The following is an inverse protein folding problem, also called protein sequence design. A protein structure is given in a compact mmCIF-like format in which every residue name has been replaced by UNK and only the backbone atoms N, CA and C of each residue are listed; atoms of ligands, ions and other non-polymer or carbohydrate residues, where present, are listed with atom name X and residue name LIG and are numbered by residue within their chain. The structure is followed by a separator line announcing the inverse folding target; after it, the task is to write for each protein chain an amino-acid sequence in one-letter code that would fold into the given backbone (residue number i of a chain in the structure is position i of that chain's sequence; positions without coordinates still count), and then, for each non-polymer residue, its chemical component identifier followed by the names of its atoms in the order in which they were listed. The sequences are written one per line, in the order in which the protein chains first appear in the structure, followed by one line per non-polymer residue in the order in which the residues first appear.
data_IF_683102523876
#
_entry.id   IF_683102523876
#
_cell.length_a   1.000
_cell.length_b   1.000
_cell.length_c   1.000
_cell.angle_alpha   90.00
_cell.angle_beta   90.00
_cell.angle_gamma   90.00
#
_symmetry.space_group_name_H-M   'P 1'
#
loop_
_entity.id
_entity.type
_entity.pdbx_description
1 polymer ?
#
# COMPACT_ATOMS: atom_id res chain seq x y z
N UNK A 1 24.15 -58.75 67.87
CA UNK A 1 23.84 -59.99 66.93
C UNK A 1 23.67 -59.81 65.97
N UNK A 2 24.43 -59.07 64.49
CA UNK A 2 25.00 -60.00 64.08
C UNK A 2 24.36 -60.80 63.21
N UNK A 3 23.56 -60.50 61.65
CA UNK A 3 24.17 -61.06 60.37
C UNK A 3 23.88 -60.24 59.40
N UNK A 4 24.95 -59.91 58.70
CA UNK A 4 24.93 -59.43 57.28
C UNK A 4 25.01 -59.99 56.51
N UNK A 5 25.08 -59.95 54.82
CA UNK A 5 25.07 -60.54 54.03
C UNK A 5 24.10 -60.87 53.16
N UNK A 6 23.87 -60.91 51.40
CA UNK A 6 24.66 -60.21 50.83
C UNK A 6 23.75 -60.37 48.93
N UNK A 7 23.51 -59.28 48.24
CA UNK A 7 23.33 -59.21 47.15
C UNK A 7 22.87 -58.02 46.79
N UNK A 8 23.98 -56.91 46.34
CA UNK A 8 24.68 -56.55 44.75
C UNK A 8 23.52 -56.45 43.57
N UNK A 9 23.49 -54.58 43.43
CA UNK A 9 22.48 -54.15 42.01
C UNK A 9 23.00 -52.77 41.94
N UNK A 10 23.97 -52.77 41.00
CA UNK A 10 23.93 -51.95 41.10
C UNK A 10 23.55 -50.68 39.97
N UNK A 11 23.29 -49.44 40.57
CA UNK A 11 22.50 -48.55 39.30
C UNK A 11 22.75 -46.97 39.59
N UNK A 12 23.52 -46.66 40.19
CA UNK A 12 22.83 -44.85 40.42
C UNK A 12 22.84 -44.68 38.86
N UNK A 13 22.11 -43.33 38.43
CA UNK A 13 21.38 -42.55 37.90
C UNK A 13 20.12 -42.14 37.84
N UNK A 14 20.37 -40.36 38.15
CA UNK A 14 19.05 -39.60 37.61
C UNK A 14 17.88 -39.30 37.73
N UNK A 15 17.94 -38.31 39.25
CA UNK A 15 16.75 -37.77 38.94
C UNK A 15 16.46 -36.74 37.91
N UNK A 16 14.81 -37.14 37.26
CA UNK A 16 14.40 -36.50 36.35
C UNK A 16 13.09 -36.01 37.16
N UNK A 17 13.37 -34.78 37.99
CA UNK A 17 12.29 -34.04 38.22
C UNK A 17 11.59 -33.54 36.96
N UNK A 18 10.51 -34.34 36.69
CA UNK A 18 9.63 -34.19 35.54
C UNK A 18 9.38 -32.30 35.77
N UNK A 19 10.24 -31.91 35.07
CA UNK A 19 10.00 -30.42 35.11
C UNK A 19 8.97 -30.25 33.38
N UNK A 20 7.61 -29.78 34.18
CA UNK A 20 6.48 -29.52 32.80
C UNK A 20 7.20 -28.00 32.20
N UNK A 21 8.11 -28.07 31.67
CA UNK A 21 8.50 -27.26 30.64
C UNK A 21 7.99 -27.93 29.74
N UNK A 22 8.02 -26.80 28.50
CA UNK A 22 7.50 -27.08 27.06
C UNK A 22 6.59 -27.77 26.37
N UNK A 23 5.25 -27.25 26.25
CA UNK A 23 4.54 -27.13 25.11
C UNK A 23 3.25 -26.35 25.45
N UNK A 24 3.75 -25.33 26.29
CA UNK A 24 2.84 -23.67 25.86
C UNK A 24 3.01 -23.68 24.41
N UNK A 25 2.31 -24.48 23.37
CA UNK A 25 2.15 -23.85 21.71
C UNK A 25 2.06 -22.06 22.37
N UNK A 26 2.86 -21.28 22.32
CA UNK A 26 2.54 -19.59 21.78
C UNK A 26 1.25 -19.90 21.42
N UNK A 27 0.32 -20.08 21.63
CA UNK A 27 -1.43 -20.19 20.85
C UNK A 27 -2.11 -19.34 20.66
N UNK A 28 -1.13 -18.15 19.60
CA UNK A 28 -1.61 -16.67 19.51
C UNK A 28 -3.09 -16.28 19.71
N UNK A 29 -3.10 -15.54 20.98
CA UNK A 29 -4.80 -15.32 21.18
C UNK A 29 -4.48 -14.04 21.74
N UNK A 30 -4.47 -13.20 20.20
CA UNK A 30 -5.10 -11.45 20.51
C UNK A 30 -5.91 -11.46 19.00
N UNK A 31 -6.91 -10.98 19.14
CA UNK A 31 -7.45 -10.61 17.94
C UNK A 31 -7.06 -10.28 17.00
N UNK A 32 -6.80 -10.96 16.08
CA UNK A 32 -6.56 -10.77 14.63
C UNK A 32 -8.23 -10.29 14.17
N UNK A 33 -8.15 -9.35 13.17
CA UNK A 33 -9.49 -8.57 13.11
C UNK A 33 -9.97 -10.05 12.06
N UNK A 34 -11.58 -9.67 12.45
CA UNK A 34 -12.32 -11.40 11.97
C UNK A 34 -11.56 -11.56 10.43
N UNK A 35 -11.13 -12.82 9.72
CA UNK A 35 -10.83 -13.01 8.73
C UNK A 35 -11.19 -12.83 7.33
N UNK A 36 -12.51 -12.18 7.50
CA UNK A 36 -13.27 -11.58 6.45
C UNK A 36 -13.03 -10.20 6.10
N UNK A 37 -11.66 -9.48 7.42
CA UNK A 37 -11.18 -8.21 7.02
C UNK A 37 -10.23 -8.25 6.08
N UNK A 38 -9.88 -9.45 5.71
CA UNK A 38 -8.20 -9.95 4.79
C UNK A 38 -8.64 -10.58 3.80
N UNK A 39 -7.42 -10.00 2.89
CA UNK A 39 -7.30 -10.70 1.39
C UNK A 39 -6.59 -11.98 1.64
N UNK A 40 -6.71 -12.56 0.65
CA UNK A 40 -5.85 -13.63 0.39
C UNK A 40 -4.54 -13.78 0.92
N UNK A 41 -3.91 -12.69 0.41
CA UNK A 41 -2.02 -12.26 1.13
C UNK A 41 -2.59 -11.94 2.41
N UNK A 42 -3.26 -11.97 3.11
CA UNK A 42 -3.02 -10.96 4.77
C UNK A 42 -3.19 -9.71 4.66
N UNK A 43 -3.66 -8.74 3.42
CA UNK A 43 -3.93 -7.61 3.40
C UNK A 43 -5.28 -7.15 3.99
N UNK A 44 -5.45 -5.81 4.63
CA UNK A 44 -6.60 -5.50 5.07
C UNK A 44 -8.07 -4.93 4.29
N UNK A 45 -8.77 -4.96 4.59
CA UNK A 45 -9.53 -4.29 3.30
C UNK A 45 -10.67 -3.65 3.53
N UNK A 46 -10.27 -3.19 5.17
CA UNK A 46 -10.76 -2.27 5.65
C UNK A 46 -10.08 -1.37 7.08
N UNK A 47 -10.21 -0.28 7.23
CA UNK A 47 -9.53 0.47 8.22
C UNK A 47 -9.48 -0.11 10.20
N UNK A 48 -8.21 -0.52 10.31
CA UNK A 48 -7.49 -0.93 11.38
C UNK A 48 -7.56 0.04 12.30
N UNK A 49 -8.44 0.13 13.33
CA UNK A 49 -8.27 1.18 14.30
C UNK A 49 -7.29 -0.10 15.58
N UNK A 50 -5.98 0.26 15.62
CA UNK A 50 -4.94 -0.05 16.85
C UNK A 50 -4.69 0.41 17.78
N UNK A 51 -5.68 0.31 18.68
CA UNK A 51 -5.53 1.26 20.19
C UNK A 51 -4.81 -0.19 21.18
N UNK A 52 -3.25 0.65 21.55
CA UNK A 52 -2.73 -0.20 22.17
C UNK A 52 -0.76 0.08 22.85
N UNK A 53 -1.48 0.56 24.06
CA UNK A 53 -0.27 0.86 24.92
C UNK A 53 0.49 -0.38 25.95
N UNK A 54 -0.19 -1.86 25.70
CA UNK A 54 0.39 -3.00 26.00
C UNK A 54 2.17 -3.29 24.97
N UNK A 55 3.23 -3.08 25.50
CA UNK A 55 4.10 -4.33 24.56
C UNK A 55 4.61 -5.55 25.57
N UNK A 56 4.03 -6.03 24.43
CA UNK A 56 4.56 -7.70 25.05
C UNK A 56 5.81 -7.31 24.64
N UNK A 57 6.87 -8.63 25.43
CA UNK A 57 8.21 -8.41 24.86
C UNK A 57 8.31 -10.00 23.69
N UNK A 58 9.60 -9.68 22.90
CA UNK A 58 9.48 -10.71 21.86
C UNK A 58 9.77 -9.93 20.31
N UNK A 59 9.83 -10.88 19.44
CA UNK A 59 9.78 -10.35 17.88
C UNK A 59 8.41 -10.19 17.73
N UNK A 60 7.85 -9.23 16.78
CA UNK A 60 7.24 -8.56 16.34
C UNK A 60 6.63 -9.57 15.02
N UNK A 61 7.50 -10.63 14.54
CA UNK A 61 7.18 -10.69 13.51
C UNK A 61 7.98 -12.77 13.64
N UNK A 62 7.74 -13.48 13.26
CA UNK A 62 8.44 -15.24 13.82
C UNK A 62 9.30 -14.94 12.40
N UNK A 63 10.63 -15.17 12.84
CA UNK A 63 11.00 -15.66 11.21
C UNK A 63 11.30 -16.72 10.45
N UNK A 64 10.89 -17.49 11.37
CA UNK A 64 11.00 -18.83 10.66
C UNK A 64 9.96 -19.42 9.46
N UNK A 65 10.06 -19.78 8.44
CA UNK A 65 8.70 -20.44 7.72
C UNK A 65 8.38 -19.29 6.78
N UNK A 66 8.58 -18.52 7.15
CA UNK A 66 8.09 -16.74 6.24
C UNK A 66 8.65 -16.82 4.89
N UNK A 67 7.84 -16.75 3.66
CA UNK A 67 8.17 -16.92 2.48
C UNK A 67 7.63 -15.47 1.47
N UNK A 68 7.07 -14.81 2.10
CA UNK A 68 6.16 -13.30 1.54
C UNK A 68 6.18 -12.08 2.27
N UNK A 69 6.88 -11.49 2.07
CA UNK A 69 6.30 -9.87 3.01
C UNK A 69 5.84 -8.76 2.06
N UNK A 70 4.40 -8.96 2.01
CA UNK A 70 3.71 -7.61 1.26
C UNK A 70 3.54 -6.60 1.77
N UNK A 71 3.71 -5.17 1.38
CA UNK A 71 3.29 -4.38 1.95
C UNK A 71 2.53 -4.09 0.91
N UNK A 72 1.53 -3.79 2.26
CA UNK A 72 -0.35 -3.52 2.04
C UNK A 72 -0.60 -1.87 1.96
N UNK A 73 -1.42 -1.35 1.03
CA UNK A 73 -2.07 0.04 1.15
C UNK A 73 -3.53 -0.03 1.12
N UNK A 74 -3.99 0.73 2.06
CA UNK A 74 -5.44 0.60 1.98
C UNK A 74 -5.81 2.61 2.11
N UNK A 75 -6.42 2.20 0.77
CA UNK A 75 -7.03 4.01 0.71
C UNK A 75 -7.90 4.54 1.06
N UNK A 76 -7.71 5.45 2.11
CA UNK A 76 -8.60 5.89 3.27
C UNK A 76 -8.46 7.13 3.17
N UNK A 77 -10.03 7.68 2.60
CA UNK A 77 -10.34 8.84 2.13
C UNK A 77 -10.38 10.01 3.25
N UNK A 78 -9.53 11.45 3.13
CA UNK A 78 -9.40 12.03 4.00
C UNK A 78 -11.07 12.79 4.47
N UNK A 79 -10.90 12.94 5.32
CA UNK A 79 -12.43 13.54 5.73
C UNK A 79 -12.41 14.98 5.27
N UNK A 80 -12.33 15.61 4.06
CA UNK A 80 -12.44 17.10 3.53
C UNK A 80 -13.15 17.47 2.35
N UNK A 81 -14.30 16.74 2.97
CA UNK A 81 -15.58 17.51 1.76
C UNK A 81 -17.14 16.92 2.38
N UNK A 82 -18.28 18.25 1.65
CA UNK A 82 -19.17 17.65 1.74
C UNK A 82 -19.92 16.47 1.08
N UNK A 83 -19.90 15.32 1.75
CA UNK A 83 -20.54 14.09 0.43
C UNK A 83 -20.53 12.61 1.73
N UNK A 84 -20.75 11.97 1.73
CA UNK A 84 -20.63 10.36 1.93
C UNK A 84 -18.64 9.98 1.35
N UNK A 85 -18.07 9.49 2.56
CA UNK A 85 -17.19 9.29 2.72
C UNK A 85 -16.82 7.80 1.61
N UNK A 86 -16.05 7.71 0.28
CA UNK A 86 -15.81 6.33 -0.08
C UNK A 86 -15.63 5.82 0.90
N UNK A 87 -16.11 4.25 0.57
CA UNK A 87 -15.68 3.32 1.01
C UNK A 87 -13.87 3.46 1.12
N UNK A 88 -13.20 2.74 2.24
CA UNK A 88 -11.75 2.44 2.20
C UNK A 88 -11.65 0.83 1.14
N UNK A 89 -10.46 1.39 0.32
CA UNK A 89 -10.64 0.09 -0.47
C UNK A 89 -8.72 -0.20 -0.87
N UNK A 90 -8.60 -1.55 -0.81
CA UNK A 90 -7.51 -2.15 -1.17
C UNK A 90 -6.67 -0.87 -2.42
N UNK A 91 -5.29 -0.71 -1.90
CA UNK A 91 -4.63 0.28 -3.35
C UNK A 91 -3.59 -1.12 -3.82
N UNK A 92 -2.73 -0.65 -4.19
CA UNK A 92 -1.51 -1.62 -4.74
C UNK A 92 -0.83 -2.46 -3.78
N UNK A 93 -0.89 -3.61 -3.48
CA UNK A 93 0.30 -4.25 -2.94
C UNK A 93 1.49 -4.52 -3.55
N UNK A 94 2.67 -4.67 -2.72
CA UNK A 94 3.93 -5.11 -2.98
C UNK A 94 4.81 -5.86 -2.22
N UNK A 95 4.67 -7.36 -2.95
CA UNK A 95 5.51 -8.62 -2.30
C UNK A 95 6.53 -8.96 -2.67
N UNK A 96 7.59 -8.90 -1.58
CA UNK A 96 8.61 -9.63 -1.59
C UNK A 96 8.67 -10.91 -1.69
N UNK A 97 9.61 -11.69 -2.09
CA UNK A 97 9.51 -13.51 -2.05
C UNK A 97 10.76 -13.32 -2.21
N UNK A 98 12.33 -12.49 -2.47
CA UNK A 98 13.23 -12.39 -2.20
C UNK A 98 13.31 -11.27 -1.06
N UNK A 99 14.52 -11.39 -0.38
CA UNK A 99 14.77 -10.89 1.07
C UNK A 99 13.73 -10.40 1.86
N UNK A 100 13.17 -11.89 2.26
CA UNK A 100 12.15 -11.78 3.03
C UNK A 100 12.73 -11.59 4.20
N UNK A 101 13.79 -12.45 4.93
CA UNK A 101 14.46 -12.63 5.94
C UNK A 101 15.01 -11.20 6.46
N UNK A 102 15.61 -10.76 5.56
CA UNK A 102 16.49 -9.16 5.62
C UNK A 102 15.32 -8.29 6.42
N UNK A 103 14.34 -8.33 5.34
CA UNK A 103 12.66 -7.18 5.80
C UNK A 103 12.32 -7.77 7.41
N UNK A 104 12.03 -9.31 7.95
CA UNK A 104 11.68 -9.37 8.99
C UNK A 104 12.89 -9.07 9.77
N UNK A 105 14.13 -8.81 9.48
CA UNK A 105 14.88 -8.73 10.42
C UNK A 105 14.80 -7.04 10.63
N UNK A 106 14.54 -6.34 9.76
CA UNK A 106 14.59 -5.01 9.76
C UNK A 106 12.80 -4.43 10.86
N UNK A 107 12.10 -5.42 10.47
CA UNK A 107 10.87 -5.11 11.32
C UNK A 107 11.15 -5.60 12.66
N UNK A 108 11.86 -6.95 13.01
CA UNK A 108 12.03 -6.68 14.11
C UNK A 108 12.87 -6.34 15.11
N UNK A 109 14.05 -5.33 13.91
CA UNK A 109 15.15 -4.39 14.79
C UNK A 109 14.63 -2.87 15.17
N UNK A 110 12.77 -2.75 15.10
CA UNK A 110 12.42 -1.34 15.35
C UNK A 110 12.27 -1.75 17.01
N UNK A 111 12.98 -0.56 17.63
CA UNK A 111 12.79 0.01 18.87
C UNK A 111 11.17 -0.75 19.82
N UNK A 112 11.97 -1.36 20.84
CA UNK A 112 10.94 -1.79 21.99
C UNK A 112 10.64 0.33 22.84
N UNK A 113 9.61 0.47 23.50
CA UNK A 113 9.07 1.49 23.83
C UNK A 113 10.63 2.38 24.60
N UNK A 114 10.92 1.49 25.71
CA UNK A 114 11.80 1.50 26.79
C UNK A 114 13.60 1.95 25.81
N UNK A 115 13.52 1.32 24.80
CA UNK A 115 14.68 1.34 24.05
C UNK A 115 14.53 3.18 23.36
N UNK A 116 13.90 2.99 23.27
CA UNK A 116 13.29 4.63 22.05
C UNK A 116 13.18 5.71 23.23
N UNK A 117 12.67 5.73 24.03
CA UNK A 117 12.81 6.46 25.38
C UNK A 117 14.17 6.82 25.86
N UNK A 118 14.82 5.55 26.15
CA UNK A 118 16.74 5.45 26.58
C UNK A 118 17.21 6.53 25.51
N UNK A 119 17.07 6.31 24.14
CA UNK A 119 17.74 7.12 23.09
C UNK A 119 17.48 8.62 23.48
N UNK A 120 15.98 9.24 23.18
CA UNK A 120 15.36 9.83 23.40
C UNK A 120 15.71 10.75 24.73
N UNK A 121 16.32 10.44 25.70
CA UNK A 121 16.64 10.76 26.93
C UNK A 121 18.37 10.86 26.44
N UNK A 122 18.89 10.52 26.25
CA UNK A 122 20.32 10.39 25.72
C UNK A 122 20.60 11.59 24.58
N UNK A 123 19.72 11.79 23.91
CA UNK A 123 20.04 12.82 22.66
C UNK A 123 20.01 14.18 23.58
N UNK A 124 18.59 14.18 24.31
CA UNK A 124 18.66 15.20 25.07
C UNK A 124 19.35 15.90 25.97
N UNK A 125 19.98 15.26 26.93
CA UNK A 125 21.71 15.31 27.61
C UNK A 125 22.53 15.28 26.51
N UNK A 126 23.09 14.70 25.60
CA UNK A 126 23.71 15.48 24.94
C UNK A 126 23.70 17.10 24.52
N UNK A 127 22.32 17.25 24.09
CA UNK A 127 21.69 18.82 23.42
C UNK A 127 21.69 19.47 25.26
N UNK A 128 22.40 18.89 26.01
CA UNK A 128 22.33 19.85 27.44
C UNK A 128 20.55 20.62 28.29
N UNK A 129 19.69 19.05 27.47
CA UNK A 129 18.46 19.46 27.48
C UNK A 129 17.79 18.53 28.66
N UNK A 130 17.34 18.72 30.15
CA UNK A 130 17.10 17.73 30.96
C UNK A 130 15.78 17.19 30.53
N UNK A 131 15.90 16.27 30.33
CA UNK A 131 14.42 14.97 29.64
C UNK A 131 13.36 15.21 30.46
N UNK A 132 12.27 15.24 30.55
CA UNK A 132 11.40 15.18 31.36
C UNK A 132 11.16 14.05 31.88
N UNK A 133 10.18 14.01 33.11
CA UNK A 133 10.04 12.18 33.78
C UNK A 133 9.21 11.62 32.79
N UNK A 134 7.96 11.50 32.23
CA UNK A 134 7.04 10.99 31.00
C UNK A 134 7.92 12.18 29.75
N UNK A 135 8.05 11.24 28.70
CA UNK A 135 8.39 11.58 27.28
C UNK A 135 7.21 11.74 26.33
N UNK A 136 6.08 11.03 26.58
CA UNK A 136 5.08 10.82 26.10
C UNK A 136 5.19 10.11 24.13
N UNK A 137 6.55 9.55 24.35
CA UNK A 137 6.37 9.02 22.83
C UNK A 137 5.63 8.36 22.26
N UNK A 138 4.74 8.60 21.57
CA UNK A 138 4.50 7.73 20.33
C UNK A 138 2.31 8.12 21.12
N UNK A 139 2.41 8.89 22.24
CA UNK A 139 1.00 8.84 22.72
C UNK A 139 0.46 10.41 21.94
N UNK A 140 1.63 11.71 21.52
CA UNK A 140 1.20 12.60 20.86
C UNK A 140 1.35 12.23 19.14
N UNK A 141 -0.18 11.74 19.36
CA UNK A 141 -0.24 11.40 17.83
C UNK A 141 -0.68 13.06 16.94
N UNK A 142 -0.11 13.04 15.78
CA UNK A 142 0.20 14.63 14.70
C UNK A 142 -1.32 14.94 14.03
N UNK A 143 -2.72 14.40 14.63
CA UNK A 143 -3.86 14.56 14.10
C UNK A 143 -3.62 14.62 12.71
N UNK A 144 -2.74 14.39 11.76
CA UNK A 144 -2.38 14.20 10.18
C UNK A 144 -3.47 13.13 9.77
N UNK A 145 -4.67 13.70 8.83
CA UNK A 145 -5.18 12.22 8.32
C UNK A 145 -4.36 11.81 7.30
N UNK A 146 -3.60 10.69 7.25
CA UNK A 146 -3.35 10.45 5.91
C UNK A 146 -4.39 9.92 4.62
N UNK A 147 -3.90 9.93 3.65
CA UNK A 147 -5.13 9.41 2.47
C UNK A 147 -5.18 7.86 2.36
N UNK A 148 -4.09 7.49 2.93
CA UNK A 148 -4.06 5.47 3.24
C UNK A 148 -3.12 5.49 4.35
N UNK A 149 -3.84 4.40 5.19
CA UNK A 149 -3.42 2.73 6.47
C UNK A 149 -2.24 1.97 5.49
N UNK A 150 -1.25 2.03 5.84
CA UNK A 150 0.04 1.34 5.67
C UNK A 150 -0.17 -0.11 6.22
N UNK A 151 0.11 -1.23 5.77
CA UNK A 151 0.41 -2.65 6.99
C UNK A 151 2.04 -3.49 5.94
N UNK A 152 2.06 -4.46 7.24
CA UNK A 152 2.99 -4.92 6.20
C UNK A 152 2.44 -6.32 6.32
N UNK A 153 1.91 -7.35 5.67
CA UNK A 153 1.67 -8.69 5.99
C UNK A 153 2.55 -9.91 5.58
N UNK A 154 3.28 -10.53 6.24
CA UNK A 154 4.09 -11.52 6.26
C UNK A 154 3.47 -13.03 6.05
N UNK A 155 3.55 -13.53 4.94
CA UNK A 155 3.17 -15.28 4.94
C UNK A 155 3.92 -16.39 5.32
N UNK A 156 3.20 -17.16 5.55
CA UNK A 156 3.91 -18.52 5.86
C UNK A 156 4.21 -18.98 5.24
N UNK A 157 4.10 -20.51 5.00
CA UNK A 157 3.55 -21.91 4.25
C UNK A 157 2.65 -22.60 5.27
N UNK A 158 2.98 -22.82 6.64
CA UNK A 158 2.36 -23.56 7.65
C UNK A 158 1.16 -23.07 8.52
N UNK A 159 1.33 -21.87 8.68
CA UNK A 159 0.69 -20.80 9.43
C UNK A 159 -0.01 -19.73 9.19
N UNK A 160 -1.36 -19.28 9.68
CA UNK A 160 -1.77 -17.31 9.36
C UNK A 160 -0.95 -16.72 8.52
N UNK A 161 -1.31 -15.94 8.15
CA UNK A 161 -0.41 -14.44 7.83
C UNK A 161 -0.41 -13.89 9.27
N UNK A 162 1.10 -12.99 9.93
CA UNK A 162 1.31 -11.92 10.60
C UNK A 162 1.13 -10.62 9.54
N UNK A 163 -0.06 -9.92 10.46
CA UNK A 163 -0.22 -8.38 10.37
C UNK A 163 0.51 -7.43 10.87
N UNK A 164 1.00 -6.50 10.26
CA UNK A 164 1.39 -5.47 11.07
C UNK A 164 1.31 -3.99 10.71
N UNK A 165 0.24 -3.19 10.97
CA UNK A 165 -0.34 -2.07 11.04
C UNK A 165 0.48 -0.86 11.35
N UNK A 166 0.81 0.05 10.68
CA UNK A 166 1.67 1.26 10.59
C UNK A 166 0.94 2.49 10.70
N UNK A 167 0.97 2.94 12.25
CA UNK A 167 0.25 4.04 12.97
C UNK A 167 1.36 5.05 12.62
N UNK A 168 1.64 5.80 11.16
CA UNK A 168 2.10 7.17 10.52
C UNK A 168 1.88 8.09 11.51
N UNK A 169 1.11 8.14 11.96
CA UNK A 169 0.71 9.10 12.81
C UNK A 169 0.99 9.35 13.64
N UNK A 170 1.28 8.67 14.71
CA UNK A 170 1.67 8.27 16.45
C UNK A 170 3.22 7.50 16.18
N UNK A 171 3.62 7.77 14.72
CA UNK A 171 4.88 6.62 14.60
C UNK A 171 4.98 5.18 15.44
N UNK A 172 4.27 4.59 15.17
CA UNK A 172 4.59 3.19 15.97
C UNK A 172 3.72 2.04 14.81
N UNK A 173 4.37 0.59 15.52
CA UNK A 173 3.92 -0.18 14.57
C UNK A 173 3.31 -1.55 15.67
N UNK A 174 2.04 -1.57 15.33
CA UNK A 174 1.45 -2.83 15.95
C UNK A 174 1.10 -4.27 15.38
N UNK A 175 1.62 -5.21 16.17
CA UNK A 175 1.12 -6.55 16.01
C UNK A 175 1.31 -7.57 17.12
N UNK A 176 0.45 -8.33 16.75
CA UNK A 176 -0.38 -9.30 18.62
C UNK A 176 -0.15 -8.91 19.58
N UNK A 177 -0.50 -7.32 19.85
CA UNK A 177 -0.28 -7.17 21.33
C UNK A 177 1.27 -6.80 21.77
N UNK A 178 1.57 -6.12 20.66
CA UNK A 178 2.84 -6.41 21.11
C UNK A 178 3.15 -4.46 19.73
N UNK A 179 3.93 -3.16 20.62
CA UNK A 179 3.73 -2.14 19.57
C UNK A 179 5.61 -1.78 19.73
N UNK A 180 5.81 -1.37 18.77
CA UNK A 180 6.86 -0.84 18.44
C UNK A 180 7.08 0.51 17.55
N UNK A 181 8.15 1.15 18.06
CA UNK A 181 8.26 2.60 17.60
C UNK A 181 8.56 2.32 16.39
N UNK A 182 8.36 3.11 15.11
CA UNK A 182 8.24 3.12 13.66
C UNK A 182 9.49 4.25 13.01
N UNK A 183 10.83 3.78 13.81
CA UNK A 183 11.79 3.97 13.32
C UNK A 183 12.75 3.57 12.46
N UNK A 184 13.59 3.95 11.48
CA UNK A 184 14.12 3.69 10.25
C UNK A 184 13.76 3.46 9.16
N UNK A 185 12.52 3.65 8.96
CA UNK A 185 11.95 3.73 7.95
C UNK A 185 11.97 2.37 7.19
N UNK A 186 11.30 1.78 8.02
CA UNK A 186 10.92 -0.04 7.38
C UNK A 186 10.40 -0.16 5.82
N UNK A 187 9.25 1.11 5.58
CA UNK A 187 8.68 1.34 4.25
C UNK A 187 9.68 1.55 3.49
N UNK A 188 10.82 2.55 3.58
CA UNK A 188 11.65 2.44 2.71
C UNK A 188 12.57 1.66 1.83
N UNK A 189 12.70 1.26 3.15
CA UNK A 189 13.38 -0.69 3.59
C UNK A 189 13.08 -1.52 2.51
N UNK A 190 12.02 -1.67 2.54
CA UNK A 190 10.68 -2.77 1.67
C UNK A 190 10.68 -2.21 0.39
N UNK A 191 11.10 -0.88 -0.34
CA UNK A 191 10.40 -0.23 -1.23
C UNK A 191 12.51 -0.28 -2.10
N UNK A 192 13.42 -0.19 -1.67
CA UNK A 192 14.27 -0.38 -1.68
C UNK A 192 14.45 -2.08 -2.30
N UNK A 193 14.22 -3.27 -1.65
CA UNK A 193 14.21 -4.41 -1.82
C UNK A 193 13.51 -4.91 -2.81
N UNK A 194 12.51 -3.78 -3.18
CA UNK A 194 11.53 -4.67 -3.30
C UNK A 194 11.55 -3.82 -5.32
N UNK A 195 12.98 -2.80 -5.29
CA UNK A 195 13.21 -1.95 -6.50
C UNK A 195 14.18 -2.84 -6.62
N UNK A 196 14.75 -3.87 -6.22
CA UNK A 196 16.17 -4.72 -6.41
C UNK A 196 15.59 -6.12 -6.96
N UNK A 197 14.43 -6.57 -6.43
CA UNK A 197 13.83 -7.53 -6.81
C UNK A 197 13.49 -7.31 -8.24
N UNK A 198 12.57 -6.40 -8.28
CA UNK A 198 11.80 -5.97 -10.16
C UNK A 198 13.31 -5.93 -11.18
N UNK A 199 14.03 -4.74 -10.72
CA UNK A 199 15.07 -5.01 -11.76
C UNK A 199 15.83 -5.90 -12.07
N UNK A 200 16.23 -7.34 -11.20
CA UNK A 200 16.52 -8.55 -12.06
C UNK A 200 15.55 -9.66 -12.53
N UNK A 201 13.89 -9.93 -12.14
CA UNK A 201 13.04 -9.81 -13.12
C UNK A 201 12.28 -8.76 -13.36
N UNK A 202 11.63 -8.04 -14.30
CA UNK A 202 11.16 -6.82 -15.22
C UNK A 202 9.53 -7.65 -14.98
N UNK A 203 9.31 -9.10 -15.04
CA UNK A 203 8.19 -9.51 -14.90
C UNK A 203 7.22 -9.96 -14.19
N UNK A 204 8.45 -9.79 -13.09
CA UNK A 204 8.01 -9.81 -11.41
C UNK A 204 6.83 -8.65 -11.16
N UNK A 205 6.88 -7.40 -11.92
CA UNK A 205 6.25 -6.40 -11.86
C UNK A 205 4.72 -6.84 -11.92
N UNK A 206 3.39 -7.09 -10.85
CA UNK A 206 2.56 -7.42 -11.38
C UNK A 206 1.35 -6.71 -12.59
N UNK A 207 1.10 -6.97 -12.79
CA UNK A 207 -0.20 -6.18 -14.17
C UNK A 207 -1.16 -5.83 -12.61
N UNK A 208 -1.60 -4.66 -13.00
CA UNK A 208 -3.26 -3.99 -12.48
C UNK A 208 -4.46 -5.03 -12.75
N UNK A 209 -4.97 -5.74 -12.16
CA UNK A 209 -6.51 -6.19 -12.52
C UNK A 209 -7.41 -4.95 -13.05
N UNK A 210 -8.10 -5.72 -13.84
CA UNK A 210 -9.42 -4.65 -14.14
C UNK A 210 -10.81 -5.16 -13.21
N UNK A 211 -11.17 -4.79 -12.66
CA UNK A 211 -12.20 -4.78 -11.60
C UNK A 211 -13.27 -5.56 -12.50
N UNK A 212 -14.41 -6.22 -12.56
CA UNK A 212 -15.74 -6.62 -13.19
C UNK A 212 -16.66 -6.00 -13.66
N UNK A 213 -16.64 -5.01 -12.56
CA UNK A 213 -17.58 -3.90 -12.55
C UNK A 213 -16.74 -2.45 -11.83
N UNK A 214 -17.60 -1.67 -11.77
CA UNK A 214 -17.13 -0.42 -10.90
C UNK A 214 -18.32 1.04 -11.01
N UNK A 215 -18.72 0.87 -9.65
CA UNK A 215 -19.99 2.01 -9.28
C UNK A 215 -19.61 2.84 -10.15
N UNK A 216 -20.59 3.54 -11.04
CA UNK A 216 -20.95 4.82 -11.42
C UNK A 216 -20.67 5.96 -10.60
N UNK A 217 -21.49 5.56 -9.22
CA UNK A 217 -20.67 6.67 -8.20
C UNK A 217 -19.47 6.69 -7.97
N UNK A 218 -18.25 5.48 -8.27
CA UNK A 218 -17.44 5.73 -7.85
C UNK A 218 -16.08 6.46 -9.17
N UNK A 219 -17.12 7.01 -9.80
CA UNK A 219 -16.86 7.33 -11.00
C UNK A 219 -16.99 9.28 -10.95
N UNK A 220 -16.74 9.69 -9.98
CA UNK A 220 -17.18 10.97 -9.38
C UNK A 220 -16.31 11.94 -10.53
N UNK A 221 -16.58 12.69 -10.87
CA UNK A 221 -15.77 13.78 -12.07
C UNK A 221 -15.64 14.86 -11.38
N UNK A 222 -15.64 15.24 -9.83
CA UNK A 222 -15.50 15.87 -9.09
C UNK A 222 -13.92 16.18 -8.74
N UNK A 223 -13.02 17.01 -9.59
CA UNK A 223 -11.90 17.34 -9.24
C UNK A 223 -11.63 16.74 -7.47
N UNK A 224 -11.54 15.68 -7.53
CA UNK A 224 -10.78 14.69 -5.95
C UNK A 224 -9.37 14.94 -6.25
N UNK A 225 -8.47 15.74 -5.87
CA UNK A 225 -7.39 15.38 -5.83
C UNK A 225 -6.27 14.25 -5.66
N UNK A 226 -7.35 13.18 -5.24
CA UNK A 226 -6.69 11.65 -4.85
C UNK A 226 -7.50 10.56 -5.89
N UNK A 227 -8.45 11.52 -7.13
CA UNK A 227 -8.75 10.58 -8.45
C UNK A 227 -8.51 11.11 -9.68
N UNK A 228 -8.06 10.29 -9.86
CA UNK A 228 -7.54 9.14 -10.26
C UNK A 228 -6.33 8.92 -9.37
N UNK A 229 -5.96 7.90 -8.90
CA UNK A 229 -5.07 7.08 -8.22
C UNK A 229 -3.77 7.67 -9.35
N UNK A 230 -2.58 8.47 -8.26
CA UNK A 230 -1.26 8.76 -8.86
C UNK A 230 -0.50 8.08 -7.41
N UNK A 231 -0.15 6.77 -7.59
CA UNK A 231 1.27 6.24 -6.77
C UNK A 231 2.40 6.70 -7.31
N UNK A 232 2.89 6.75 -8.60
CA UNK A 232 4.43 7.26 -9.09
C UNK A 232 4.44 8.83 -8.56
N UNK A 233 3.64 9.49 -8.12
CA UNK A 233 4.00 11.01 -8.26
C UNK A 233 4.79 10.80 -6.94
N UNK A 234 4.24 10.40 -5.52
CA UNK A 234 4.85 9.91 -4.75
C UNK A 234 6.29 8.90 -4.70
N UNK A 235 6.82 8.44 -5.86
CA UNK A 235 8.16 7.66 -6.08
C UNK A 235 9.27 8.67 -6.70
N UNK A 236 8.24 10.11 -7.62
CA UNK A 236 8.89 10.72 -8.51
C UNK A 236 10.29 12.31 -8.09
N UNK A 237 10.23 12.15 -6.51
CA UNK A 237 10.31 13.96 -6.76
C UNK A 237 10.17 14.91 -6.80
N UNK A 238 10.59 16.27 -7.28
CA UNK A 238 10.01 17.36 -7.92
C UNK A 238 10.16 17.13 -9.67
N UNK A 239 9.34 15.89 -10.25
CA UNK A 239 9.27 15.75 -11.78
C UNK A 239 7.58 16.75 -11.95
N UNK A 240 7.64 17.41 -12.89
CA UNK A 240 6.24 17.77 -13.66
C UNK A 240 5.68 17.10 -14.47
N UNK A 241 6.39 16.12 -15.04
CA UNK A 241 5.61 15.26 -15.91
C UNK A 241 4.85 13.92 -15.31
N UNK A 242 3.85 13.47 -16.02
CA UNK A 242 3.09 12.56 -15.64
C UNK A 242 3.61 11.04 -15.16
N UNK A 243 4.01 10.84 -16.00
CA UNK A 243 4.73 9.47 -15.84
C UNK A 243 6.37 9.35 -16.61
N UNK A 244 6.92 9.51 -15.43
CA UNK A 244 9.05 9.96 -15.57
C UNK A 244 9.54 8.73 -15.93
N UNK A 245 9.18 7.91 -15.11
CA UNK A 245 9.75 6.53 -15.29
C UNK A 245 9.48 5.57 -16.30
N UNK A 246 10.48 4.70 -16.49
CA UNK A 246 9.78 3.73 -17.76
C UNK A 246 8.93 3.06 -17.18
N UNK A 247 8.14 2.37 -18.44
CA UNK A 247 7.06 1.68 -17.93
C UNK A 247 7.21 -0.42 -17.92
N UNK A 248 6.69 -0.73 -16.67
CA UNK A 248 7.06 -2.13 -16.85
C UNK A 248 5.71 -3.02 -17.36
N UNK A 249 4.68 -2.71 -17.13
CA UNK A 249 3.09 -2.92 -17.31
C UNK A 249 2.35 -2.21 -17.65
N UNK A 250 1.52 -2.64 -18.83
CA UNK A 250 0.10 -1.54 -18.73
C UNK A 250 -1.05 -2.37 -18.87
N UNK A 251 -2.02 -2.11 -18.22
CA UNK A 251 -3.16 -3.13 -18.51
C UNK A 251 -4.52 -1.95 -18.66
N UNK A 252 -5.09 -2.19 -19.80
CA UNK A 252 -6.14 -0.88 -20.63
C UNK A 252 -7.79 -2.28 -19.87
N UNK A 253 -8.20 -1.42 -19.76
CA UNK A 253 -9.48 -1.78 -19.42
C UNK A 253 -10.71 -1.25 -20.23
N UNK A 254 -11.71 -1.61 -20.49
CA UNK A 254 -12.98 -0.79 -21.54
C UNK A 254 -14.35 -1.57 -20.37
N UNK A 255 -14.83 -0.13 -20.40
CA UNK A 255 -16.51 -0.67 -19.42
C UNK A 255 -17.30 0.26 -20.19
N UNK A 256 -18.98 -0.68 -19.77
CA UNK A 256 -20.32 -0.36 -20.54
C UNK A 256 -21.25 -0.14 -19.43
N UNK A 257 -22.08 0.62 -19.36
CA UNK A 257 -22.88 1.11 -18.27
C UNK A 257 -24.07 -0.22 -18.30
N UNK A 258 -24.16 -0.88 -17.10
CA UNK A 258 -25.06 -1.67 -16.71
C UNK A 258 -26.00 -1.45 -15.27
N UNK A 259 -26.84 -0.60 -15.91
CA UNK A 259 -27.81 -0.17 -14.57
C UNK A 259 -26.79 1.08 -13.72
N UNK A 260 -26.63 0.71 -12.63
CA UNK A 260 -25.51 1.72 -11.44
C UNK A 260 -24.18 1.47 -12.24
N UNK A 261 -23.59 -0.36 -12.54
CA UNK A 261 -22.29 -0.33 -12.73
C UNK A 261 -21.82 -0.31 -13.98
N UNK A 262 -20.49 0.25 -14.04
CA UNK A 262 -19.71 -0.35 -15.24
C UNK A 262 -19.62 -1.61 -15.81
N UNK A 263 -19.72 -2.60 -16.41
CA UNK A 263 -18.80 -3.72 -16.64
C UNK A 263 -18.22 -3.81 -17.29
N UNK A 264 -16.81 -4.42 -17.40
CA UNK A 264 -15.78 -5.00 -18.17
C UNK A 264 -16.26 -5.36 -19.25
N UNK A 265 -16.15 -4.73 -20.62
CA UNK A 265 -16.20 -5.72 -21.62
C UNK A 265 -15.37 -5.85 -22.29
N UNK A 266 -14.05 -5.67 -22.68
CA UNK A 266 -12.62 -5.62 -22.94
C UNK A 266 -11.91 -5.46 -21.54
N UNK A 267 -10.54 -6.36 -21.99
CA UNK A 267 -9.32 -5.95 -21.41
C UNK A 267 -7.81 -6.74 -21.80
N UNK A 268 -7.28 -5.54 -21.85
CA UNK A 268 -5.41 -6.09 -22.32
C UNK A 268 -4.47 -5.37 -21.22
N UNK A 269 -3.79 -6.55 -21.20
CA UNK A 269 -2.55 -6.46 -20.55
C UNK A 269 -0.89 -6.43 -21.38
N UNK A 270 -0.05 -5.84 -21.25
CA UNK A 270 0.90 -5.20 -22.52
C UNK A 270 1.79 -5.03 -21.85
N UNK A 271 3.21 -5.69 -22.41
CA UNK A 271 4.64 -5.53 -21.59
C UNK A 271 5.68 -4.87 -22.54
N UNK A 272 5.35 -5.32 -23.73
CA UNK A 272 6.45 -4.32 -24.75
C UNK A 272 5.69 -3.48 -25.48
N UNK A 273 6.94 -2.66 -26.47
CA UNK A 273 6.68 -1.47 -26.81
C UNK A 273 5.67 -0.46 -25.90
N UNK A 274 5.95 -0.13 -24.56
CA UNK A 274 5.64 0.82 -23.47
C UNK A 274 6.01 1.90 -24.11
N UNK A 275 6.64 2.38 -24.63
CA UNK A 275 7.48 4.26 -24.43
C UNK A 275 6.62 4.73 -25.28
N UNK A 276 6.35 4.45 -26.48
CA UNK A 276 5.35 5.03 -26.91
C UNK A 276 3.79 4.89 -26.52
N UNK A 277 3.68 3.85 -25.78
CA UNK A 277 1.92 4.02 -24.70
C UNK A 277 2.47 5.47 -23.79
N UNK A 278 3.41 5.08 -23.20
CA UNK A 278 3.47 6.09 -22.07
C UNK A 278 4.15 7.37 -22.99
N UNK A 279 4.55 7.96 -23.88
CA UNK A 279 4.57 9.13 -24.43
C UNK A 279 2.89 9.52 -24.80
N UNK A 280 2.20 8.91 -25.05
CA UNK A 280 0.58 9.12 -25.74
C UNK A 280 -0.40 9.45 -24.13
N UNK A 281 0.05 8.79 -22.88
CA UNK A 281 -0.36 9.13 -21.83
C UNK A 281 -0.06 10.19 -21.11
N UNK A 282 1.03 10.45 -21.13
CA UNK A 282 2.16 11.80 -20.70
C UNK A 282 1.49 13.24 -21.69
N UNK A 283 1.48 13.08 -23.00
CA UNK A 283 1.04 14.20 -23.59
C UNK A 283 -0.82 14.47 -23.52
N UNK A 284 -1.71 13.02 -22.87
CA UNK A 284 -2.95 13.47 -22.58
C UNK A 284 -3.17 13.58 -21.37
N UNK A 285 -2.11 13.79 -20.30
CA UNK A 285 -2.07 14.28 -19.08
C UNK A 285 -1.74 16.21 -19.09
N UNK A 286 -1.35 16.32 -20.08
CA UNK A 286 -0.26 17.46 -19.64
C UNK A 286 -0.78 19.15 -20.45
N UNK A 287 -1.69 19.80 -19.78
CA UNK A 287 -2.19 20.73 -19.61
C UNK A 287 -1.37 21.44 -20.55
N UNK A 288 -1.92 21.99 -21.76
CA UNK A 288 -1.60 23.06 -22.92
C UNK A 288 -2.48 24.81 -22.50
N UNK A 289 -1.87 25.60 -22.07
CA UNK A 289 -2.30 26.96 -22.36
C UNK A 289 -1.07 28.07 -23.27
N UNK A 290 -2.26 28.79 -23.69
CA UNK A 290 -1.90 29.91 -24.46
C UNK A 290 -1.60 30.79 -23.61
N UNK A 291 -0.88 32.10 -23.88
CA UNK A 291 -0.62 33.16 -22.87
C UNK A 291 -0.23 34.07 -23.99
N UNK A 292 -1.87 35.13 -24.13
CA UNK A 292 -1.65 36.23 -24.22
C UNK A 292 -0.82 37.55 -24.54
N UNK A 293 -0.54 38.43 -25.48
CA UNK A 293 0.12 39.64 -25.74
C UNK A 293 -0.14 40.40 -24.10
N UNK A 294 -0.95 40.20 -23.26
CA UNK A 294 -1.78 40.94 -22.21
C UNK A 294 -1.40 40.32 -20.92
N UNK A 295 -0.24 38.75 -20.98
CA UNK A 295 0.11 38.07 -20.10
C UNK A 295 -1.68 36.87 -19.25
N UNK A 296 -2.27 36.91 -19.93
CA UNK A 296 -3.40 36.19 -19.77
C UNK A 296 -3.37 34.81 -20.22
N UNK A 297 -3.71 33.71 -19.32
CA UNK A 297 -3.11 32.61 -19.31
C UNK A 297 -4.58 31.88 -20.03
N UNK A 298 -4.76 31.19 -21.54
CA UNK A 298 -5.89 30.28 -21.27
C UNK A 298 -5.62 28.95 -21.64
N UNK A 299 -6.68 28.03 -21.09
CA UNK A 299 -6.35 26.41 -21.48
C UNK A 299 -6.81 26.32 -22.04
N UNK A 300 -6.04 26.05 -23.40
CA UNK A 300 -6.52 25.32 -24.94
C UNK A 300 -7.20 23.85 -25.16
N UNK A 301 -6.75 22.83 -24.46
CA UNK A 301 -6.93 21.78 -24.18
C UNK A 301 -8.16 21.02 -22.97
N UNK A 302 -8.75 22.06 -22.36
CA UNK A 302 -9.95 21.50 -21.61
C UNK A 302 -10.96 21.24 -22.49
N UNK A 303 -12.09 19.93 -22.03
CA UNK A 303 -13.06 19.61 -22.48
C UNK A 303 -14.17 20.40 -21.90
N UNK A 304 -15.10 20.68 -22.59
CA UNK A 304 -16.87 21.31 -22.14
C UNK A 304 -17.50 20.12 -21.89
N UNK A 305 -17.23 18.89 -20.84
CA UNK A 305 -17.65 17.96 -20.59
C UNK A 305 -18.84 18.79 -19.38
N UNK A 306 -19.03 20.18 -19.37
CA UNK A 306 -19.71 20.90 -18.07
C UNK A 306 -18.53 20.77 -16.34
N UNK A 307 -18.22 21.82 -16.02
CA UNK A 307 -17.95 21.89 -15.00
C UNK A 307 -19.01 21.41 -13.74
N UNK A 308 -19.26 20.18 -13.02
CA UNK A 308 -20.13 19.65 -12.78
C UNK A 308 -21.32 20.28 -11.44
N UNK A 309 -22.79 20.99 -12.54
CA UNK A 309 -23.94 21.32 -11.53
C UNK A 309 -24.59 20.29 -11.31
N UNK A 310 -24.58 18.83 -12.78
CA UNK A 310 -25.32 18.13 -12.78
C UNK A 310 -24.32 16.89 -13.55
N UNK A 311 -24.33 15.93 -12.83
CA UNK A 311 -23.16 14.83 -13.39
C UNK A 311 -23.70 13.97 -14.54
N UNK A 312 -23.82 14.29 -15.21
CA UNK A 312 -23.95 13.33 -16.33
C UNK A 312 -23.36 11.93 -16.14
N UNK A 313 -24.34 10.81 -16.11
CA UNK A 313 -23.29 9.52 -15.85
C UNK A 313 -22.44 9.16 -16.87
N UNK A 314 -21.27 8.93 -16.61
CA UNK A 314 -20.39 7.94 -18.06
C UNK A 314 -21.09 6.57 -18.17
N UNK A 315 -21.26 6.51 -19.32
CA UNK A 315 -22.22 5.63 -19.72
C UNK A 315 -20.93 4.87 -20.39
N UNK A 316 -19.74 5.10 -20.99
CA UNK A 316 -18.64 4.43 -21.70
C UNK A 316 -17.34 4.78 -21.21
N UNK A 317 -16.15 3.96 -20.52
CA UNK A 317 -15.25 4.47 -19.85
C UNK A 317 -14.26 3.40 -20.54
N UNK A 318 -12.96 3.69 -20.85
CA UNK A 318 -11.88 2.86 -20.88
C UNK A 318 -10.75 3.34 -19.17
N UNK A 319 -10.17 2.84 -19.24
CA UNK A 319 -9.43 3.19 -17.68
C UNK A 319 -8.18 2.69 -18.16
N UNK A 320 -6.55 3.13 -18.39
CA UNK A 320 -5.62 2.72 -18.10
C UNK A 320 -5.18 2.64 -17.07
N UNK A 321 -4.28 1.62 -16.42
CA UNK A 321 -3.40 1.32 -15.67
C UNK A 321 -1.90 0.81 -15.96
N UNK A 322 -0.75 2.41 -16.04
CA UNK A 322 0.61 2.14 -15.98
C UNK A 322 0.91 1.05 -14.46
N UNK A 323 1.86 0.33 -14.98
CA UNK A 323 2.99 0.23 -13.76
C UNK A 323 4.32 0.26 -14.06
N UNK A 324 4.81 1.04 -13.53
CA UNK A 324 6.46 1.71 -13.93
C UNK A 324 7.55 0.78 -13.12
N UNK A 325 9.18 0.51 -13.64
CA UNK A 325 9.80 -0.62 -13.01
C UNK A 325 10.39 0.12 -11.55
N UNK A 326 9.56 0.75 -10.73
CA UNK A 326 9.45 0.65 -9.31
C UNK A 326 8.45 0.07 -8.93
N UNK A 327 7.34 -0.50 -9.68
CA UNK A 327 6.09 -0.43 -9.62
C UNK A 327 5.01 0.02 -9.03
N UNK A 328 5.10 1.42 -8.79
CA UNK A 328 4.11 2.35 -8.57
C UNK A 328 3.70 2.14 -9.94
N UNK A 329 2.25 2.40 -9.51
CA UNK A 329 0.73 2.19 -10.11
C UNK A 329 -0.11 3.62 -10.27
N UNK A 330 0.11 4.19 -11.84
CA UNK A 330 -0.83 5.29 -11.90
C UNK A 330 -2.48 5.07 -12.94
N UNK A 331 -3.44 5.60 -12.54
CA UNK A 331 -4.52 5.44 -13.19
C UNK A 331 -4.93 6.25 -13.86
N UNK A 332 -5.15 6.17 -15.38
CA UNK A 332 -5.67 7.37 -16.34
C UNK A 332 -7.32 6.64 -16.76
N UNK A 333 -8.34 7.74 -16.57
CA UNK A 333 -9.74 7.33 -16.61
C UNK A 333 -9.85 8.19 -18.34
N UNK A 334 -10.64 7.50 -19.25
CA UNK A 334 -10.55 8.03 -20.35
C UNK A 334 -12.28 7.54 -20.90
N UNK A 335 -13.14 8.93 -20.90
CA UNK A 335 -14.68 8.94 -21.16
C UNK A 335 -14.34 8.60 -22.32
N UNK A 336 -15.83 7.87 -23.06
CA UNK A 336 -15.74 8.19 -23.98
C UNK A 336 -17.59 8.53 -24.29
N UNK A 337 -18.02 8.18 -23.39
CA UNK A 337 -19.69 9.12 -23.30
C UNK A 337 -19.43 9.47 -22.00
N UNK A 338 -20.35 11.08 -21.92
CA UNK A 338 -20.75 11.61 -22.43
C UNK A 338 -20.00 12.47 -23.78
N UNK A 339 -18.80 12.37 -23.47
CA UNK A 339 -17.71 13.17 -24.20
C UNK A 339 -16.16 12.96 -23.97
N UNK A 340 -15.37 13.17 -24.57
CA UNK A 340 -14.07 12.29 -24.68
C UNK A 340 -13.37 13.35 -23.96
N UNK A 341 -12.91 12.50 -22.81
CA UNK A 341 -11.86 13.00 -21.35
C UNK A 341 -11.24 12.20 -20.72
N UNK A 342 -10.12 12.92 -20.38
CA UNK A 342 -9.18 12.25 -19.36
C UNK A 342 -9.03 12.91 -18.55
N UNK A 343 -9.02 11.90 -17.34
CA UNK A 343 -8.84 12.13 -16.06
C UNK A 343 -7.57 11.78 -15.71
N UNK A 344 -6.30 12.05 -15.19
CA UNK A 344 -5.28 11.69 -13.94
C UNK A 344 -5.06 12.21 -12.61
N UNK A 345 -4.70 11.17 -12.07
CA UNK A 345 -4.25 12.41 -10.20
C UNK A 345 -3.47 14.15 -10.59
N UNK A 346 -3.30 14.10 -11.78
CA UNK A 346 -2.49 15.47 -11.60
C UNK A 346 -3.54 16.42 -12.57
N UNK A 347 -4.20 16.02 -13.11
CA UNK A 347 -5.18 16.91 -14.07
C UNK A 347 -6.31 16.34 -14.46
N UNK A 348 -7.70 17.13 -14.45
CA UNK A 348 -8.34 16.48 -14.39
C UNK A 348 -9.35 17.52 -16.01
N UNK A 349 -10.07 17.01 -16.52
CA UNK A 349 -10.99 17.14 -17.94
C UNK A 349 -10.40 17.78 -19.08
N UNK A 350 -9.08 16.97 -19.32
CA UNK A 350 -8.31 17.16 -20.53
C UNK A 350 -8.89 16.15 -21.57
N UNK A 351 -8.45 17.04 -23.06
CA UNK A 351 -8.98 16.19 -24.25
C UNK A 351 -8.16 15.01 -24.61
N UNK A 352 -8.84 14.11 -24.74
CA UNK A 352 -8.98 12.63 -24.91
C UNK A 352 -7.43 12.95 -26.47
N UNK A 353 -6.72 12.49 -26.91
CA UNK A 353 -6.24 12.80 -27.98
C UNK A 353 -5.82 11.29 -28.85
N UNK A 354 -6.74 11.98 -30.07
CA UNK A 354 -6.81 10.57 -31.23
C UNK A 354 -6.04 9.63 -31.10
N UNK A 355 -4.65 9.70 -31.21
CA UNK A 355 -3.63 8.66 -31.20
C UNK A 355 -3.32 8.06 -29.98
N UNK A 356 -4.46 8.48 -28.88
CA UNK A 356 -4.56 7.87 -27.66
C UNK A 356 -5.52 6.97 -27.57
N UNK A 357 -6.70 7.41 -28.23
CA UNK A 357 -7.97 6.77 -28.73
C UNK A 357 -7.77 5.25 -29.43
N UNK A 358 -7.03 5.83 -30.98
CA UNK A 358 -6.70 4.54 -31.38
C UNK A 358 -5.92 3.70 -31.00
N UNK A 359 -5.38 3.78 -30.07
CA UNK A 359 -3.86 2.80 -29.55
C UNK A 359 -5.43 1.63 -28.60
N UNK A 360 -5.94 2.43 -28.05
CA UNK A 360 -6.98 1.79 -27.02
C UNK A 360 -8.27 1.01 -27.80
N UNK A 361 -8.38 1.47 -29.20
CA UNK A 361 -9.83 0.66 -29.67
C UNK A 361 -8.68 -0.28 -30.56
N UNK A 362 -7.04 -0.37 -30.93
CA UNK A 362 -6.44 -1.58 -31.43
C UNK A 362 -6.39 -2.53 -30.30
N UNK A 363 -6.19 -2.01 -28.87
CA UNK A 363 -6.25 -2.96 -27.82
C UNK A 363 -7.55 -4.07 -27.67
N UNK A 364 -8.76 -2.69 -27.38
CA UNK A 364 -9.85 -3.11 -26.70
C UNK A 364 -11.22 -3.54 -27.56
N UNK A 365 -10.69 -3.78 -28.70
CA UNK A 365 -12.02 -3.45 -29.54
C UNK A 365 -12.36 -1.88 -30.07
N UNK A 366 -13.48 -1.88 -30.82
CA UNK A 366 -14.72 -0.46 -30.91
C UNK A 366 -15.56 -0.66 -30.04
#
# INVERSE_FOLDING_TARGET
MILWRERIGRGLAGGVVIVLLLAATASYPVEMPAAWFLEADGCPTAVMDVRGTADRPGPLVPSEGAVLVTLCELITPLRYGPGPLPSPRPGRDRSLSTHVAEMIAILNALPARDEAEAEARAEMATEGRTPPDDLHLGEVCVDVGYGEQLSFAVRYRDRPPVLLVLDRNCGLVHSAGRTRFLRGQPVDRFLSFYRDQIARDSDAVPAPTCPGKVAVAEIDNRPDPEFPEDGMARNRGRTDRFLPSPLAVVTACRYRADGDDLRLRAHRVVRDGLEPVRALLNSAATIQSVTDDRGTTDFVNRVDCGRPRAATPVSRLDVVWAADTTGAVAETRIWRTPCQAVFTGTAAELKAEPALLDRLDSWLGR
#
